data_IF_872176839493
#
_entry.id   IF_872176839493
#
_cell.length_a   1.000
_cell.length_b   1.000
_cell.length_c   1.000
_cell.angle_alpha   90.00
_cell.angle_beta   90.00
_cell.angle_gamma   90.00
#
_symmetry.space_group_name_H-M   'P 1'
#
loop_
_entity.id
_entity.type
_entity.pdbx_description
1 polymer ?
#
# COMPACT_ATOMS: atom_id res chain seq x y z
N UNK A 1 -18.45 28.82 10.48
CA UNK A 1 -17.92 29.02 9.22
C UNK A 1 -18.42 27.54 9.05
N UNK A 2 -18.53 27.78 7.21
CA UNK A 2 -18.99 26.16 6.82
C UNK A 2 -17.65 25.37 6.65
N UNK A 3 -17.50 24.57 6.63
CA UNK A 3 -16.48 23.21 6.44
C UNK A 3 -16.42 23.74 5.14
N UNK A 4 -14.85 23.93 4.43
CA UNK A 4 -15.23 23.82 3.13
C UNK A 4 -14.77 22.28 2.33
N UNK A 5 -16.11 21.70 1.57
CA UNK A 5 -16.21 20.49 1.72
C UNK A 5 -15.09 20.21 0.56
N UNK A 6 -14.20 19.35 1.27
CA UNK A 6 -13.02 18.34 0.65
C UNK A 6 -13.35 18.47 -0.93
N UNK A 7 -12.61 18.54 -1.74
CA UNK A 7 -12.69 18.52 -3.55
C UNK A 7 -11.79 18.16 -3.80
N UNK A 8 -11.54 17.10 -4.60
CA UNK A 8 -10.39 16.69 -5.37
C UNK A 8 -10.26 17.46 -6.62
N UNK A 9 -9.12 18.12 -6.93
CA UNK A 9 -9.08 18.46 -8.44
C UNK A 9 -7.73 18.42 -8.83
N UNK A 10 -7.96 17.65 -9.98
CA UNK A 10 -6.84 16.76 -10.75
C UNK A 10 -5.97 17.60 -12.07
N UNK A 11 -5.98 19.09 -11.42
CA UNK A 11 -5.66 20.12 -12.13
C UNK A 11 -4.35 20.32 -11.27
N UNK A 12 -4.61 19.99 -10.19
CA UNK A 12 -3.68 20.49 -8.78
C UNK A 12 -2.41 19.60 -9.20
N UNK A 13 -1.27 20.09 -9.57
CA UNK A 13 0.32 19.21 -9.80
C UNK A 13 0.87 19.56 -7.96
N UNK A 14 1.41 18.20 -8.32
CA UNK A 14 2.40 18.39 -7.18
C UNK A 14 4.19 17.93 -7.29
N UNK A 15 4.95 18.89 -6.64
CA UNK A 15 6.42 18.93 -6.98
C UNK A 15 6.88 17.27 -7.02
N UNK A 16 7.47 17.07 -7.96
CA UNK A 16 8.20 15.75 -8.35
C UNK A 16 9.55 15.94 -7.01
N UNK A 17 9.77 14.77 -6.59
CA UNK A 17 10.82 14.55 -5.70
C UNK A 17 11.85 13.44 -6.03
N UNK A 18 13.13 14.19 -6.78
CA UNK A 18 13.82 13.06 -7.54
C UNK A 18 14.79 11.86 -5.84
N UNK A 19 14.21 12.49 -5.02
CA UNK A 19 15.09 11.74 -3.98
C UNK A 19 14.03 11.28 -3.16
N UNK A 20 12.49 11.18 -3.35
CA UNK A 20 11.23 10.86 -2.92
C UNK A 20 11.38 10.04 -1.88
N UNK A 21 11.01 9.53 -0.31
CA UNK A 21 11.51 8.96 0.81
C UNK A 21 10.30 7.36 0.48
N UNK A 22 10.02 7.28 -0.62
CA UNK A 22 9.18 6.26 -0.75
C UNK A 22 9.91 4.56 -0.89
N UNK A 23 9.74 4.00 -0.27
CA UNK A 23 10.10 2.43 -0.03
C UNK A 23 9.47 1.35 -0.98
N UNK A 24 7.99 1.58 -0.75
CA UNK A 24 7.03 1.18 -1.51
C UNK A 24 5.78 2.01 -1.74
N UNK A 25 5.60 1.61 -3.25
CA UNK A 25 4.21 1.70 -3.82
C UNK A 25 3.38 0.95 -4.26
N UNK A 26 2.38 0.57 -3.96
CA UNK A 26 1.30 -0.13 -3.85
C UNK A 26 -0.09 -0.23 -4.84
N UNK A 27 -0.49 -1.05 -5.43
CA UNK A 27 -1.73 -0.81 -5.99
C UNK A 27 -2.35 -2.25 -5.81
N UNK A 28 -3.79 -2.48 -5.38
CA UNK A 28 -4.34 -3.45 -4.68
C UNK A 28 -5.37 -3.33 -5.18
N UNK A 29 -6.26 -4.77 -5.97
CA UNK A 29 -7.36 -5.37 -6.06
C UNK A 29 -7.62 -5.89 -5.52
N UNK A 30 -8.80 -5.81 -4.27
CA UNK A 30 -9.13 -7.45 -4.11
C UNK A 30 -10.49 -7.35 -4.97
N UNK A 31 -10.69 -8.81 -5.80
CA UNK A 31 -11.41 -8.91 -6.75
C UNK A 31 -11.24 -10.67 -6.38
N UNK A 32 -12.34 -11.42 -6.14
CA UNK A 32 -12.34 -12.70 -5.39
C UNK A 32 -12.38 -13.48 -7.64
N UNK A 33 -11.57 -14.55 -7.50
CA UNK A 33 -11.60 -15.12 -8.74
C UNK A 33 -12.88 -15.50 -9.28
N UNK A 34 -13.96 -15.34 -10.01
CA UNK A 34 -14.98 -15.57 -10.75
C UNK A 34 -15.11 -17.16 -10.89
N UNK A 35 -14.02 -17.64 -11.24
CA UNK A 35 -13.56 -19.39 -11.61
C UNK A 35 -12.75 -19.53 -10.45
N UNK A 36 -12.31 -21.32 -10.26
CA UNK A 36 -11.79 -22.03 -9.59
C UNK A 36 -10.68 -22.10 -10.46
N UNK A 37 -9.74 -21.41 -9.59
CA UNK A 37 -8.05 -21.53 -10.16
C UNK A 37 -7.15 -22.70 -9.79
N UNK A 38 -6.88 -23.80 -10.45
CA UNK A 38 -6.07 -24.49 -10.20
C UNK A 38 -4.54 -24.62 -10.24
N UNK A 39 -3.57 -24.93 -9.08
CA UNK A 39 -2.24 -24.15 -8.81
C UNK A 39 -1.30 -23.96 -10.04
N UNK A 40 -1.33 -25.54 -10.53
CA UNK A 40 -0.52 -25.83 -10.84
C UNK A 40 -0.63 -25.09 -12.70
N UNK A 41 -2.19 -25.04 -13.10
CA UNK A 41 -2.25 -24.77 -14.32
C UNK A 41 -2.12 -22.49 -14.63
N UNK A 42 -2.17 -22.77 -13.11
CA UNK A 42 -2.56 -21.11 -12.78
C UNK A 42 -1.24 -20.37 -13.04
N UNK A 43 -0.16 -21.35 -12.31
CA UNK A 43 1.46 -21.04 -12.56
C UNK A 43 1.50 -21.49 -13.62
N UNK A 44 1.42 -22.35 -14.50
CA UNK A 44 2.14 -21.83 -15.98
C UNK A 44 1.51 -20.96 -17.00
N UNK A 45 0.31 -20.31 -16.67
CA UNK A 45 -0.17 -19.37 -17.48
C UNK A 45 0.32 -17.97 -16.98
N UNK A 46 0.36 -17.89 -15.88
CA UNK A 46 1.28 -16.99 -14.96
C UNK A 46 2.41 -16.75 -15.99
N UNK A 47 3.99 -18.08 -15.78
CA UNK A 47 4.80 -18.08 -16.49
C UNK A 47 4.86 -17.52 -17.87
N UNK A 48 3.85 -18.18 -18.73
CA UNK A 48 3.98 -18.08 -20.08
C UNK A 48 3.44 -16.35 -20.20
N UNK A 49 3.12 -15.82 -19.67
CA UNK A 49 2.23 -14.04 -19.54
C UNK A 49 3.46 -13.12 -19.08
N UNK A 50 4.23 -13.59 -18.29
CA UNK A 50 5.14 -13.08 -17.54
C UNK A 50 6.45 -13.04 -17.80
N UNK A 51 7.60 -12.87 -19.01
CA UNK A 51 9.08 -13.10 -19.14
C UNK A 51 9.78 -12.44 -18.47
N UNK A 52 9.26 -11.10 -17.82
CA UNK A 52 9.89 -10.21 -17.17
C UNK A 52 9.77 -10.69 -15.91
N UNK A 53 9.05 -11.56 -15.13
CA UNK A 53 9.26 -11.62 -13.75
C UNK A 53 9.25 -12.97 -13.59
N UNK A 54 11.08 -13.78 -13.59
CA UNK A 54 11.16 -14.69 -13.68
C UNK A 54 11.47 -15.08 -12.16
N UNK A 55 11.45 -14.64 -11.11
CA UNK A 55 11.29 -14.97 -10.12
C UNK A 55 9.63 -15.29 -9.13
N UNK A 56 9.83 -16.63 -8.71
CA UNK A 56 8.39 -17.26 -8.53
C UNK A 56 8.20 -17.65 -7.23
N UNK A 57 7.29 -17.34 -6.07
CA UNK A 57 6.97 -17.61 -4.99
C UNK A 57 5.62 -18.53 -4.87
N UNK A 58 5.39 -19.45 -4.52
CA UNK A 58 3.72 -19.84 -3.67
C UNK A 58 3.46 -19.45 -2.72
N UNK A 59 2.45 -18.65 -2.93
CA UNK A 59 1.48 -18.22 -1.47
C UNK A 59 0.57 -19.28 -0.77
N UNK A 60 1.04 -19.41 0.26
CA UNK A 60 -0.22 -20.27 1.16
C UNK A 60 -0.28 -19.49 2.28
N UNK A 61 -1.70 -19.87 3.13
CA UNK A 61 -1.90 -19.47 4.26
C UNK A 61 -2.17 -20.65 5.55
N UNK A 62 -1.01 -20.85 6.09
CA UNK A 62 -1.54 -21.73 7.42
C UNK A 62 -2.74 -21.51 8.35
N UNK A 63 -3.42 -22.18 8.66
CA UNK A 63 -4.46 -22.07 9.63
C UNK A 63 -3.48 -23.04 10.94
N UNK A 64 -3.99 -22.92 12.25
CA UNK A 64 -4.08 -23.64 13.21
C UNK A 64 -4.96 -23.40 14.03
N UNK A 65 -5.74 -24.28 13.85
CA UNK A 65 -6.90 -24.96 15.09
C UNK A 65 -6.64 -25.66 15.87
N UNK A 66 -7.41 -25.96 17.02
CA UNK A 66 -7.17 -26.41 18.52
C UNK A 66 -8.95 -26.11 19.01
N UNK A 67 -9.26 -27.36 19.13
CA UNK A 67 -10.05 -27.33 19.97
C UNK A 67 -9.90 -28.16 21.33
N UNK A 68 -9.79 -27.57 22.68
CA UNK A 68 -9.52 -27.99 23.82
C UNK A 68 -10.92 -28.18 24.68
N UNK A 69 -10.65 -29.95 25.12
CA UNK A 69 -11.92 -30.64 25.65
C UNK A 69 -11.04 -31.37 26.80
N UNK A 70 -12.41 -31.60 27.59
CA UNK A 70 -12.31 -32.95 28.74
C UNK A 70 -11.53 -34.42 28.14
N UNK A 71 -11.45 -34.83 27.21
CA UNK A 71 -11.36 -36.04 26.32
C UNK A 71 -9.75 -35.92 25.78
N UNK A 72 -9.13 -34.58 25.49
CA UNK A 72 -8.11 -34.25 24.51
C UNK A 72 -7.98 -33.07 23.89
N UNK A 73 -6.61 -32.43 23.64
CA UNK A 73 -6.46 -31.68 22.42
C UNK A 73 -6.66 -32.31 21.09
N UNK A 74 -7.36 -31.60 20.14
CA UNK A 74 -6.94 -32.12 18.56
C UNK A 74 -6.31 -30.95 17.73
N UNK A 75 -5.38 -30.55 17.81
CA UNK A 75 -4.81 -29.70 16.79
C UNK A 75 -5.12 -29.83 15.20
N UNK A 76 -5.60 -28.86 14.34
CA UNK A 76 -5.37 -29.49 12.89
C UNK A 76 -4.74 -28.40 12.19
N UNK A 77 -4.12 -28.71 11.60
CA UNK A 77 -3.08 -27.87 10.66
C UNK A 77 -3.62 -27.60 8.62
N UNK A 78 -4.29 -26.96 8.68
CA UNK A 78 -4.40 -26.88 7.84
C UNK A 78 -3.75 -25.87 6.51
N UNK A 79 -3.24 -25.78 5.51
CA UNK A 79 -2.79 -25.59 5.05
C UNK A 79 -3.63 -24.82 3.12
N UNK A 80 -3.83 -24.40 2.85
CA UNK A 80 -4.25 -23.55 1.70
C UNK A 80 -3.31 -22.82 0.92
N UNK A 81 -3.55 -23.03 0.01
CA UNK A 81 -2.82 -22.23 -1.71
C UNK A 81 -3.67 -21.00 -1.51
N UNK A 82 -3.11 -19.76 -1.79
CA UNK A 82 -3.87 -18.56 -1.86
C UNK A 82 -3.29 -18.15 -2.95
N UNK A 83 -2.22 -17.94 -4.11
CA UNK A 83 -1.91 -17.36 -5.06
C UNK A 83 -0.05 -17.81 -5.52
N UNK A 84 0.41 -16.59 -6.18
CA UNK A 84 1.75 -16.93 -6.43
C UNK A 84 2.12 -15.68 -6.44
N UNK A 85 3.49 -15.47 -5.90
CA UNK A 85 3.97 -13.88 -5.77
C UNK A 85 4.92 -14.00 -6.87
N UNK A 86 5.24 -12.82 -7.99
CA UNK A 86 6.02 -12.84 -9.05
C UNK A 86 6.83 -11.45 -8.56
N UNK A 87 8.60 -11.71 -9.08
CA UNK A 87 9.26 -10.89 -8.80
C UNK A 87 10.22 -10.07 -10.13
N UNK A 88 10.20 -9.37 -10.95
CA UNK A 88 11.02 -8.70 -12.12
C UNK A 88 12.97 -9.02 -11.73
N UNK A 89 13.10 -8.73 -12.94
CA UNK A 89 14.60 -9.50 -13.20
C UNK A 89 15.32 -8.13 -12.02
N UNK A 90 14.92 -7.25 -12.20
CA UNK A 90 16.17 -6.29 -11.34
C UNK A 90 15.36 -6.06 -9.39
N UNK A 91 14.41 -7.07 -9.33
CA UNK A 91 13.77 -7.51 -7.87
C UNK A 91 12.93 -5.94 -7.31
N UNK A 92 12.20 -5.16 -8.62
CA UNK A 92 11.82 -3.70 -7.60
C UNK A 92 10.18 -3.88 -7.74
N UNK A 93 9.81 -4.67 -9.18
CA UNK A 93 8.53 -5.38 -9.05
C UNK A 93 8.18 -6.15 -8.69
N UNK A 94 7.04 -6.06 -8.12
CA UNK A 94 6.37 -7.54 -7.52
C UNK A 94 5.05 -7.75 -7.70
N UNK A 95 4.21 -8.50 -8.56
CA UNK A 95 2.98 -8.93 -8.94
C UNK A 95 2.84 -10.32 -7.96
N UNK A 96 1.50 -9.82 -7.01
CA UNK A 96 0.88 -11.04 -6.40
C UNK A 96 -0.93 -11.78 -7.11
N UNK A 97 -0.46 -12.89 -7.57
CA UNK A 97 -1.98 -12.96 -8.38
C UNK A 97 -2.13 -14.09 -7.34
N UNK A 98 -3.71 -13.87 -6.58
CA UNK A 98 -4.61 -14.93 -5.55
C UNK A 98 -5.47 -14.99 -5.68
N UNK A 99 -5.98 -16.11 -5.19
CA UNK A 99 -7.60 -16.18 -5.51
C UNK A 99 -8.43 -15.23 -4.77
N UNK A 100 -8.10 -13.91 -4.50
CA UNK A 100 -8.82 -13.19 -3.73
C UNK A 100 -8.56 -11.63 -4.34
N UNK A 101 -7.56 -11.41 -5.39
CA UNK A 101 -6.96 -10.45 -6.41
C UNK A 101 -5.82 -10.27 -6.62
N UNK A 102 -5.52 -8.98 -6.84
CA UNK A 102 -4.17 -8.93 -7.43
C UNK A 102 -3.71 -7.81 -6.78
N UNK A 103 -2.34 -8.14 -6.60
CA UNK A 103 -1.44 -6.53 -5.49
C UNK A 103 0.06 -6.73 -6.48
N UNK A 104 -0.29 -5.11 -6.78
CA UNK A 104 1.42 -4.79 -7.37
C UNK A 104 1.65 -4.02 -6.85
N UNK A 105 3.32 -4.22 -6.48
CA UNK A 105 4.36 -3.50 -5.47
C UNK A 105 5.06 -2.84 -6.66
N UNK A 106 5.92 -1.34 -6.47
CA UNK A 106 7.31 -1.39 -6.43
C UNK A 106 8.29 -0.62 -5.33
N UNK A 107 9.42 -1.75 -5.24
CA UNK A 107 10.27 -1.11 -3.93
C UNK A 107 10.81 0.12 -5.06
N UNK A 108 11.65 0.62 -3.58
CA UNK A 108 12.51 2.01 -3.58
C UNK A 108 13.46 1.37 -4.93
N UNK A 109 14.45 2.21 -5.15
CA UNK A 109 13.41 3.82 -5.32
C UNK A 109 12.42 3.90 -6.29
N UNK A 110 11.43 4.48 -6.12
CA UNK A 110 10.53 4.73 -6.69
C UNK A 110 10.94 6.13 -7.85
N UNK A 111 10.35 5.77 -9.48
CA UNK A 111 10.45 6.40 -9.98
C UNK A 111 9.16 7.49 -10.73
N UNK A 112 8.47 6.98 -11.38
CA UNK A 112 7.40 7.78 -11.92
C UNK A 112 6.03 7.04 -11.77
N UNK A 113 4.63 7.80 -11.24
CA UNK A 113 3.66 7.17 -11.75
C UNK A 113 3.10 6.41 -12.69
N UNK A 114 3.09 7.00 -13.79
CA UNK A 114 3.03 6.84 -15.09
C UNK A 114 3.26 5.34 -15.34
N UNK A 115 4.47 4.92 -15.21
CA UNK A 115 5.20 3.70 -15.45
C UNK A 115 4.45 3.03 -14.78
N UNK A 116 4.96 2.77 -13.35
CA UNK A 116 3.85 1.97 -12.14
C UNK A 116 2.02 1.68 -12.64
N UNK A 117 1.47 2.78 -13.34
CA UNK A 117 0.47 2.54 -13.37
C UNK A 117 -0.14 1.64 -14.31
N UNK A 118 0.60 2.17 -15.36
CA UNK A 118 1.13 1.31 -16.66
C UNK A 118 1.02 0.05 -16.61
N UNK A 119 1.98 -0.87 -15.43
CA UNK A 119 2.14 -1.86 -15.81
C UNK A 119 1.31 -2.42 -14.78
N UNK A 120 0.80 -1.73 -13.56
CA UNK A 120 -0.18 -2.54 -12.44
C UNK A 120 -1.59 -2.53 -13.32
N UNK A 121 -2.21 -1.98 -14.29
CA UNK A 121 -3.09 -2.23 -15.51
C UNK A 121 -2.80 -3.28 -16.30
N UNK A 122 -1.69 -3.27 -16.97
CA UNK A 122 -0.74 -4.42 -17.85
C UNK A 122 -1.08 -5.79 -16.96
N UNK A 123 -1.08 -6.03 -16.13
CA UNK A 123 -0.33 -7.44 -15.09
C UNK A 123 -2.40 -7.09 -14.52
N UNK A 124 -2.96 -6.20 -14.26
CA UNK A 124 -4.42 -6.38 -13.69
C UNK A 124 -5.50 -7.20 -15.20
N UNK A 125 -5.09 -6.52 -16.30
CA UNK A 125 -5.57 -7.06 -17.24
C UNK A 125 -5.17 -9.11 -17.27
N UNK A 126 -4.21 -9.20 -16.91
CA UNK A 126 -3.45 -10.86 -17.34
C UNK A 126 -4.19 -11.21 -15.79
N UNK A 127 -4.61 -11.02 -15.25
CA UNK A 127 -5.49 -11.63 -13.72
C UNK A 127 -6.98 -11.41 -14.31
N UNK A 128 -7.62 -10.42 -14.78
CA UNK A 128 -9.20 -10.53 -15.29
C UNK A 128 -9.48 -11.78 -16.30
N UNK A 129 -8.02 -11.92 -17.19
CA UNK A 129 -8.31 -12.87 -18.14
C UNK A 129 -8.13 -14.21 -17.67
N UNK A 130 -7.34 -14.25 -16.70
CA UNK A 130 -7.12 -15.78 -15.81
C UNK A 130 -7.93 -15.88 -14.67
N UNK A 131 -8.33 -15.53 -13.90
CA UNK A 131 -9.13 -15.20 -13.01
C UNK A 131 -11.32 -14.74 -12.81
N UNK A 132 -11.11 -14.00 -14.10
CA UNK A 132 -12.74 -13.81 -14.28
C UNK A 132 -13.13 -13.02 -13.36
N UNK A 133 -13.00 -11.95 -12.42
CA UNK A 133 -13.56 -11.76 -11.06
C UNK A 133 -14.45 -10.81 -11.89
N UNK A 134 -16.13 -10.58 -11.35
CA UNK A 134 -16.93 -10.39 -11.32
C UNK A 134 -17.15 -8.63 -10.89
N UNK A 135 -16.14 -8.28 -10.16
CA UNK A 135 -16.02 -6.90 -9.15
C UNK A 135 -14.74 -6.55 -8.71
N UNK A 136 -14.90 -5.54 -8.25
CA UNK A 136 -13.79 -4.85 -7.65
C UNK A 136 -14.15 -4.64 -6.01
N UNK A 137 -13.99 -5.93 -5.37
CA UNK A 137 -14.44 -5.50 -3.85
C UNK A 137 -14.04 -4.06 -3.11
N UNK A 138 -12.55 -4.17 -3.59
CA UNK A 138 -11.73 -2.96 -2.63
C UNK A 138 -10.73 -2.07 -3.82
N UNK A 139 -10.85 -1.18 -4.44
CA UNK A 139 -8.93 -0.88 -5.12
C UNK A 139 -8.50 0.18 -4.02
N UNK A 140 -6.99 -0.18 -3.98
CA UNK A 140 -6.42 0.92 -3.13
C UNK A 140 -5.05 1.00 -3.90
N UNK A 141 -4.75 2.50 -3.55
CA UNK A 141 -3.46 2.98 -3.60
C UNK A 141 -2.96 3.34 -2.32
N UNK A 142 -1.59 2.44 -1.44
CA UNK A 142 -0.46 2.93 -0.88
C UNK A 142 0.48 3.07 -0.90
N UNK A 143 1.40 3.94 0.09
CA UNK A 143 2.61 4.68 -0.10
C UNK A 143 2.84 4.54 1.02
N UNK A 144 4.48 3.91 1.22
CA UNK A 144 4.76 3.48 2.01
C UNK A 144 6.23 4.39 2.37
N UNK A 145 6.38 5.32 2.80
CA UNK A 145 7.57 6.28 3.37
C UNK A 145 8.51 6.44 4.38
N UNK A 146 9.59 6.39 4.36
CA UNK A 146 10.15 6.33 5.65
C UNK A 146 11.37 7.26 5.68
N UNK A 147 11.47 8.11 6.26
CA UNK A 147 11.80 9.44 6.03
C UNK A 147 12.93 9.00 7.17
N UNK A 148 14.45 9.28 7.17
CA UNK A 148 15.65 9.36 8.41
C UNK A 148 15.32 10.55 9.20
N UNK A 149 15.18 10.48 10.19
CA UNK A 149 16.09 11.05 11.71
C UNK A 149 16.90 11.00 12.21
N UNK A 150 17.87 11.66 12.78
CA UNK A 150 19.14 10.97 13.62
C UNK A 150 18.49 10.99 15.34
N UNK A 151 17.36 11.96 15.53
CA UNK A 151 16.64 11.34 16.86
C UNK A 151 15.52 12.02 16.47
N UNK A 152 14.65 11.31 17.49
CA UNK A 152 13.05 11.17 18.07
C UNK A 152 13.13 13.13 18.12
N UNK A 153 13.80 14.24 18.63
CA UNK A 153 13.88 15.60 18.87
C UNK A 153 13.79 16.37 17.32
N UNK A 154 13.61 15.57 16.80
CA UNK A 154 14.07 15.77 14.89
C UNK A 154 12.44 15.99 14.65
N UNK A 155 11.51 15.60 15.42
CA UNK A 155 9.82 15.27 14.59
C UNK A 155 9.31 16.38 14.45
N UNK A 156 9.41 17.24 15.11
CA UNK A 156 8.78 18.49 14.80
C UNK A 156 9.23 19.39 13.56
N UNK A 157 10.22 19.17 13.32
CA UNK A 157 11.00 19.57 12.01
C UNK A 157 10.47 18.59 11.05
N UNK A 158 10.15 17.49 10.96
CA UNK A 158 9.41 16.60 9.89
C UNK A 158 8.01 16.72 10.05
N UNK A 159 6.93 16.71 11.11
CA UNK A 159 5.86 16.62 11.23
C UNK A 159 4.98 18.16 11.00
N UNK A 160 3.99 18.35 10.43
CA UNK A 160 3.31 19.33 10.88
C UNK A 160 2.85 19.40 12.48
N UNK A 161 2.08 18.38 12.56
CA UNK A 161 1.80 17.52 13.82
C UNK A 161 2.41 16.76 14.32
N UNK A 162 3.46 16.83 15.08
CA UNK A 162 4.18 16.08 15.65
C UNK A 162 3.28 15.12 16.98
N UNK A 163 3.76 14.38 17.38
CA UNK A 163 3.32 13.35 18.63
C UNK A 163 4.25 14.65 19.74
N UNK A 164 3.42 14.83 20.73
CA UNK A 164 3.31 15.68 21.85
C UNK A 164 3.16 14.71 23.53
N UNK A 165 4.39 15.45 24.29
CA UNK A 165 3.62 14.52 25.73
C UNK A 165 3.42 15.33 26.05
N UNK A 166 2.49 15.90 27.07
CA UNK A 166 1.55 16.14 28.23
C UNK A 166 2.76 17.08 28.73
N UNK A 167 2.77 18.46 29.03
CA UNK A 167 3.63 19.44 29.73
C UNK A 167 3.88 18.90 30.83
N UNK A 168 3.04 18.79 31.62
CA UNK A 168 3.25 18.30 33.10
C UNK A 168 3.79 17.27 33.10
N UNK A 169 3.70 16.13 32.53
CA UNK A 169 4.43 14.99 31.97
C UNK A 169 5.91 14.90 32.27
N UNK A 170 6.75 15.83 31.30
CA UNK A 170 8.03 16.00 31.54
C UNK A 170 9.11 14.82 31.25
N UNK A 171 7.71 13.43 30.46
CA UNK A 171 8.88 12.53 29.84
C UNK A 171 8.86 12.19 28.72
N UNK A 172 10.34 12.14 28.19
CA UNK A 172 10.70 11.83 26.59
C UNK A 172 9.82 10.73 26.02
N UNK A 173 9.49 10.96 24.65
CA UNK A 173 9.17 10.06 24.10
C UNK A 173 9.63 9.23 23.45
N UNK A 174 9.58 7.77 23.81
CA UNK A 174 10.93 6.90 22.89
C UNK A 174 10.07 5.98 21.72
N UNK A 175 8.64 6.02 21.83
CA UNK A 175 7.87 4.95 20.68
C UNK A 175 6.84 5.97 20.42
N UNK A 176 6.12 5.77 19.31
CA UNK A 176 4.74 6.09 19.28
C UNK A 176 4.27 5.87 17.68
N UNK A 177 2.77 5.36 17.66
CA UNK A 177 1.98 4.98 16.70
C UNK A 177 0.72 6.05 16.90
N UNK A 178 0.32 7.03 15.07
CA UNK A 178 -0.54 7.69 15.36
C UNK A 178 -1.17 7.15 14.18
N UNK A 179 -2.59 7.03 14.14
CA UNK A 179 -3.17 6.22 13.19
C UNK A 179 -4.62 6.76 12.80
N UNK A 180 -4.94 7.90 11.84
CA UNK A 180 -6.00 8.33 11.51
C UNK A 180 -6.68 7.44 9.87
N UNK A 181 -8.42 7.45 9.98
CA UNK A 181 -9.16 7.10 9.32
C UNK A 181 -9.62 8.32 8.60
N UNK A 182 -9.27 9.16 7.89
CA UNK A 182 -10.43 9.97 7.10
C UNK A 182 -11.58 9.74 6.10
N UNK A 183 -12.12 10.06 6.37
CA UNK A 183 -13.52 9.50 5.15
C UNK A 183 -13.76 10.76 4.05
N UNK A 184 -13.93 10.29 3.09
CA UNK A 184 -14.03 10.86 1.25
C UNK A 184 -15.18 10.77 1.12
N UNK A 185 -16.56 10.96 1.96
CA UNK A 185 -17.77 9.91 1.10
C UNK A 185 -18.38 10.66 0.32
N UNK A 186 -17.87 12.03 -0.31
CA UNK A 186 -18.56 12.65 -1.51
C UNK A 186 -18.24 11.57 -2.77
N UNK A 187 -16.40 10.95 -3.10
CA UNK A 187 -16.46 9.88 -3.51
C UNK A 187 -16.60 9.02 -3.62
N UNK A 188 -16.29 8.22 -1.89
CA UNK A 188 -16.71 6.58 -1.81
C UNK A 188 -15.03 6.19 -1.06
N UNK A 189 -14.45 6.89 -1.02
CA UNK A 189 -12.74 6.80 -0.42
C UNK A 189 -12.88 6.63 0.69
N UNK A 190 -11.80 5.83 1.68
CA UNK A 190 -11.08 6.07 2.77
C UNK A 190 -9.61 6.81 2.31
N UNK A 191 -9.02 7.10 3.86
CA UNK A 191 -7.55 7.50 3.95
C UNK A 191 -6.73 7.22 5.19
N UNK A 192 -6.37 5.85 5.25
CA UNK A 192 -5.65 5.41 6.20
C UNK A 192 -4.23 6.18 6.65
N UNK A 193 -3.93 6.75 7.32
CA UNK A 193 -2.81 7.95 7.46
C UNK A 193 -2.38 6.17 8.67
N UNK A 194 -0.81 6.29 8.56
CA UNK A 194 -0.47 5.77 9.84
C UNK A 194 0.94 6.56 9.68
N UNK A 195 1.34 6.70 11.23
CA UNK A 195 2.69 7.66 11.34
C UNK A 195 3.03 6.96 12.54
N UNK A 196 4.13 6.51 12.82
CA UNK A 196 5.33 5.43 13.25
C UNK A 196 6.81 5.32 13.53
N UNK A 197 7.99 5.23 14.48
CA UNK A 197 9.14 5.58 14.40
C UNK A 197 9.34 3.27 14.60
N UNK A 198 10.35 3.40 13.44
CA UNK A 198 11.00 2.31 13.00
C UNK A 198 12.44 2.56 13.95
N UNK A 199 12.99 2.04 14.89
CA UNK A 199 14.33 2.28 16.07
C UNK A 199 15.11 1.96 14.83
N UNK A 200 16.27 2.21 15.50
CA UNK A 200 17.57 2.33 14.31
C UNK A 200 17.48 1.22 14.48
N UNK A 201 18.12 0.44 13.13
CA UNK A 201 18.90 -0.80 12.74
C UNK A 201 20.21 -0.87 12.45
N UNK A 202 21.45 -1.35 11.57
CA UNK A 202 22.17 -1.21 11.25
C UNK A 202 22.96 0.18 10.93
N UNK A 203 21.95 1.25 10.31
CA UNK A 203 22.77 2.48 9.84
C UNK A 203 22.72 3.44 11.17
N UNK A 204 21.88 2.96 12.66
CA UNK A 204 21.74 3.83 13.78
C UNK A 204 21.15 4.95 13.74
N UNK A 205 20.30 5.26 12.37
CA UNK A 205 19.04 6.20 12.72
C UNK A 205 17.45 5.45 12.53
N UNK A 206 17.39 6.16 13.41
CA UNK A 206 15.52 6.48 13.17
C UNK A 206 14.88 6.56 11.93
N UNK A 207 13.84 6.10 11.80
CA UNK A 207 13.32 6.39 10.46
C UNK A 207 11.66 6.40 11.00
N UNK A 208 10.99 7.90 10.72
CA UNK A 208 9.48 7.87 10.61
C UNK A 208 9.00 7.81 9.41
N UNK A 209 8.27 6.38 9.80
CA UNK A 209 7.15 5.15 8.67
C UNK A 209 6.24 6.22 8.90
N UNK A 210 5.74 6.93 7.46
CA UNK A 210 4.45 7.68 6.88
C UNK A 210 3.47 6.66 6.35
N UNK A 211 2.91 6.02 6.01
CA UNK A 211 1.89 4.97 5.87
C UNK A 211 0.55 5.80 5.11
N UNK A 212 0.12 5.89 3.76
CA UNK A 212 -0.71 6.78 3.28
C UNK A 212 -1.50 5.49 2.36
N UNK A 213 -2.50 5.11 2.49
CA UNK A 213 -3.39 3.74 2.07
C UNK A 213 -4.67 4.14 2.08
N UNK A 214 -4.73 4.73 0.78
CA UNK A 214 -6.60 5.68 0.12
C UNK A 214 -6.95 4.14 -0.95
N UNK A 215 -8.26 3.73 -0.12
CA UNK A 215 -9.44 2.94 -0.86
C UNK A 215 -10.25 3.27 -1.15
N UNK A 216 -10.99 2.59 -2.11
CA UNK A 216 -12.28 2.73 -2.03
C UNK A 216 -13.17 1.79 -0.96
N UNK A 217 -14.13 2.02 -0.30
CA UNK A 217 -15.31 1.96 0.69
C UNK A 217 -16.31 0.92 0.02
N UNK A 218 -16.70 0.94 -0.66
CA UNK A 218 -17.75 0.30 -1.65
C UNK A 218 -16.93 -0.37 -2.85
N UNK A 219 -17.36 -1.76 -3.65
CA UNK A 219 -17.03 -2.39 -4.66
C UNK A 219 -17.33 -1.06 -5.71
N UNK A 220 -16.17 -1.26 -7.31
CA UNK A 220 -16.08 -0.70 -8.14
C UNK A 220 -16.35 -1.46 -9.12
N UNK A 221 -16.82 -1.17 -10.35
CA UNK A 221 -17.11 -1.62 -11.59
C UNK A 221 -15.41 -1.48 -12.36
N UNK A 222 -15.81 -2.01 -13.21
CA UNK A 222 -14.67 -2.60 -13.81
C UNK A 222 -13.92 -2.05 -15.07
N UNK A 223 -14.76 -1.19 -15.81
CA UNK A 223 -14.23 -0.59 -17.20
C UNK A 223 -13.29 -0.01 -17.09
N UNK A 224 -11.87 -0.29 -17.77
CA UNK A 224 -10.81 0.34 -17.73
C UNK A 224 -10.54 1.93 -17.43
N UNK A 225 -11.41 2.87 -18.34
CA UNK A 225 -11.77 3.95 -18.06
C UNK A 225 -11.85 5.08 -16.42
N UNK A 226 -12.98 3.99 -15.87
CA UNK A 226 -13.19 4.02 -14.46
C UNK A 226 -12.15 3.73 -13.58
N UNK A 227 -11.47 2.70 -13.61
CA UNK A 227 -10.23 2.39 -13.00
C UNK A 227 -9.59 3.32 -13.12
N UNK A 228 -8.94 4.11 -14.68
CA UNK A 228 -7.68 5.14 -14.61
C UNK A 228 -7.97 6.14 -13.87
N UNK A 229 -9.76 6.69 -14.19
CA UNK A 229 -9.60 7.82 -13.01
C UNK A 229 -9.64 7.58 -11.55
N UNK A 230 -10.33 6.52 -10.79
CA UNK A 230 -10.35 6.48 -9.49
C UNK A 230 -8.79 6.07 -8.93
N UNK A 231 -7.61 5.87 -10.14
CA UNK A 231 -6.29 5.94 -9.70
C UNK A 231 -5.83 7.25 -9.61
N UNK A 232 -6.43 8.10 -10.38
CA UNK A 232 -5.67 9.59 -10.43
C UNK A 232 -5.83 10.14 -9.27
N UNK A 233 -7.51 9.91 -8.86
CA UNK A 233 -8.08 10.66 -7.77
C UNK A 233 -7.61 10.19 -6.68
N UNK A 234 -6.95 8.58 -6.28
CA UNK A 234 -6.48 8.32 -5.20
C UNK A 234 -4.81 8.50 -5.00
N UNK A 235 -4.44 8.93 -6.27
CA UNK A 235 -2.90 9.14 -6.22
C UNK A 235 -3.16 10.70 -5.89
N UNK A 236 -4.06 11.63 -6.33
CA UNK A 236 -4.24 13.47 -6.01
C UNK A 236 -4.63 13.43 -4.04
N UNK A 237 -5.17 12.38 -3.60
CA UNK A 237 -5.53 12.29 -2.50
C UNK A 237 -4.14 11.88 -1.76
N UNK A 238 -3.28 10.66 -2.16
CA UNK A 238 -2.05 10.45 -1.30
C UNK A 238 -1.34 11.65 -1.27
N UNK A 239 -1.17 12.01 -2.74
CA UNK A 239 -0.03 13.48 -2.99
C UNK A 239 -0.27 14.26 -1.93
N UNK A 240 -2.13 14.91 -1.78
CA UNK A 240 -2.07 16.06 -0.82
C UNK A 240 -2.05 15.85 0.47
N UNK A 241 -2.32 14.61 1.43
CA UNK A 241 -1.96 14.24 2.73
C UNK A 241 -0.31 14.23 2.63
N UNK A 242 0.42 13.38 2.05
CA UNK A 242 1.70 13.67 2.11
C UNK A 242 2.14 15.15 2.25
N UNK A 243 2.36 16.12 1.23
CA UNK A 243 2.36 17.53 1.44
C UNK A 243 1.79 18.27 2.61
N UNK A 244 0.62 17.81 2.77
CA UNK A 244 0.04 18.61 4.08
C UNK A 244 0.51 17.91 5.49
N UNK A 245 1.04 16.44 5.56
CA UNK A 245 1.26 16.10 6.73
C UNK A 245 2.93 16.52 7.18
N UNK A 246 3.81 16.73 6.08
CA UNK A 246 5.11 16.45 6.57
C UNK A 246 5.33 18.40 6.14
N UNK A 247 6.46 19.10 6.82
CA UNK A 247 6.64 20.16 6.88
C UNK A 247 7.52 20.70 5.72
N UNK A 248 7.90 22.13 5.34
CA UNK A 248 8.65 22.20 4.31
C UNK A 248 9.85 21.88 4.42
N UNK A 249 10.85 21.97 5.11
CA UNK A 249 11.69 21.41 5.31
C UNK A 249 11.75 20.26 5.23
N UNK A 250 10.90 19.02 5.53
CA UNK A 250 10.95 18.27 5.70
C UNK A 250 10.78 17.51 3.83
N UNK A 251 9.95 18.56 3.52
CA UNK A 251 10.12 18.27 1.92
C UNK A 251 10.98 18.46 1.23
N UNK A 252 11.86 19.49 1.79
CA UNK A 252 13.12 20.23 0.57
C UNK A 252 14.34 19.45 0.76
N UNK A 253 14.34 18.34 1.80
CA UNK A 253 15.31 17.16 1.89
C UNK A 253 15.36 16.10 0.50
N UNK A 254 13.98 16.22 -0.46
CA UNK A 254 13.49 15.06 -0.67
C UNK A 254 13.93 15.84 -2.66
N UNK A 255 14.84 16.96 -2.11
CA UNK A 255 14.81 17.84 -3.91
C UNK A 255 16.04 18.02 -4.40
N UNK A 256 17.02 17.52 -3.38
CA UNK A 256 18.03 16.73 -3.82
C UNK A 256 18.48 15.41 -4.91
#
# INVERSE_FOLDING_TARGET
MNPMSFRIDLSESFEQLPSAPSVEAVIHWRARAGRTLEPDSFRRLLIEKLPDYPFQQRQQEFRVGGEFGPEGSHVEHKQTWQGYRFQSTDNRYIAQFTRNGFVFSRLSPYEDWTKFEAEALRLWKIYCELAEPSEIQRLGVRFINAIPAETLDQLPDLLVVPPASPSTMNLPIQEFMHQTRYAISDYGYSLNVIQTIQPPSEDKNFKLILDLDVYTENAVEMPETELITRLAEMRWIKNKAFFSILTPDAIARFRE
#
